data_IF_170311158437
#
_entry.id   IF_170311158437
#
_cell.length_a   1.000
_cell.length_b   1.000
_cell.length_c   1.000
_cell.angle_alpha   90.00
_cell.angle_beta   90.00
_cell.angle_gamma   90.00
#
_symmetry.space_group_name_H-M   'P 1'
#
loop_
_entity.id
_entity.type
_entity.pdbx_description
1 polymer ?
#
# COMPACT_ATOMS: atom_id res chain seq x y z
N UNK A 1 14.63 -18.96 -3.88
CA UNK A 1 14.49 -17.73 -4.25
C UNK A 1 15.39 -17.34 -5.15
N UNK A 2 16.86 -17.63 -4.83
CA UNK A 2 17.88 -17.37 -5.64
C UNK A 2 17.96 -18.09 -7.20
N UNK A 3 17.65 -19.27 -7.27
CA UNK A 3 17.28 -19.71 -8.49
C UNK A 3 16.42 -18.65 -9.26
N UNK A 4 15.26 -18.71 -8.83
CA UNK A 4 14.43 -17.87 -9.99
C UNK A 4 14.82 -16.55 -10.14
N UNK A 5 15.49 -16.07 -8.85
CA UNK A 5 15.49 -14.42 -9.26
C UNK A 5 17.13 -14.64 -10.49
N UNK A 6 18.31 -15.34 -10.16
CA UNK A 6 19.37 -15.80 -10.98
C UNK A 6 19.14 -16.12 -12.42
N UNK A 7 18.12 -16.72 -12.36
CA UNK A 7 17.67 -17.80 -13.93
C UNK A 7 16.17 -17.80 -14.64
N UNK A 8 15.27 -17.76 -13.75
CA UNK A 8 14.02 -17.77 -14.21
C UNK A 8 12.89 -16.58 -14.82
N UNK A 9 13.25 -15.57 -13.41
CA UNK A 9 12.86 -14.09 -13.27
C UNK A 9 13.60 -13.52 -15.01
N UNK A 10 15.27 -13.27 -14.99
CA UNK A 10 15.77 -12.80 -16.10
C UNK A 10 14.89 -13.53 -17.61
N UNK A 11 14.90 -15.12 -17.77
CA UNK A 11 14.37 -15.79 -18.62
C UNK A 11 12.77 -15.37 -19.27
N UNK A 12 12.22 -15.10 -18.22
CA UNK A 12 10.77 -14.40 -18.16
C UNK A 12 10.78 -12.78 -18.48
N UNK A 13 11.30 -11.95 -18.41
CA UNK A 13 11.74 -10.80 -18.49
C UNK A 13 12.03 -10.57 -19.73
N UNK A 14 13.39 -10.97 -20.08
CA UNK A 14 13.76 -10.82 -21.28
C UNK A 14 13.18 -11.65 -22.41
N UNK A 15 12.82 -12.51 -22.56
CA UNK A 15 12.53 -13.48 -23.53
C UNK A 15 10.96 -13.63 -23.88
N UNK A 16 10.57 -12.73 -23.00
CA UNK A 16 8.76 -12.85 -23.07
C UNK A 16 8.20 -11.65 -22.70
N UNK A 17 9.33 -10.78 -22.28
CA UNK A 17 8.75 -9.28 -22.29
C UNK A 17 9.17 -8.20 -22.64
N UNK A 18 10.52 -8.52 -23.25
CA UNK A 18 11.39 -7.77 -24.55
C UNK A 18 12.38 -6.63 -23.53
N UNK A 19 12.45 -7.15 -22.26
CA UNK A 19 13.51 -6.63 -21.16
C UNK A 19 14.69 -6.33 -21.36
N UNK A 20 15.40 -5.82 -21.81
CA UNK A 20 16.88 -5.58 -21.77
C UNK A 20 17.29 -6.26 -21.03
N UNK A 21 18.77 -7.08 -21.04
CA UNK A 21 19.15 -8.01 -20.18
C UNK A 21 19.90 -7.21 -18.92
N UNK A 22 20.24 -5.98 -19.21
CA UNK A 22 21.04 -5.25 -18.11
C UNK A 22 20.30 -4.66 -17.00
N UNK A 23 18.81 -3.81 -17.12
CA UNK A 23 17.32 -3.98 -17.03
C UNK A 23 16.86 -5.18 -16.08
N UNK A 24 16.91 -5.92 -16.59
CA UNK A 24 16.49 -7.42 -16.59
C UNK A 24 17.32 -8.00 -14.70
N UNK A 25 18.63 -7.48 -14.78
CA UNK A 25 19.15 -8.20 -13.74
C UNK A 25 19.41 -7.25 -12.94
N UNK A 26 19.25 -6.13 -12.81
CA UNK A 26 18.98 -5.26 -11.74
C UNK A 26 17.79 -5.47 -11.24
N UNK A 27 16.54 -5.96 -12.03
CA UNK A 27 14.97 -6.12 -10.91
C UNK A 27 15.50 -7.86 -10.65
N UNK A 28 16.35 -8.34 -11.36
CA UNK A 28 16.39 -9.69 -10.50
C UNK A 28 16.86 -9.26 -8.76
N UNK A 29 18.06 -8.58 -8.86
CA UNK A 29 18.73 -8.12 -7.81
C UNK A 29 17.90 -7.34 -6.58
N UNK A 30 16.82 -6.75 -7.10
CA UNK A 30 16.17 -5.29 -6.07
C UNK A 30 15.10 -7.00 -5.83
N UNK A 31 14.48 -7.28 -6.28
CA UNK A 31 13.85 -8.91 -6.03
C UNK A 31 14.10 -9.85 -5.04
N UNK A 32 15.55 -10.34 -5.28
CA UNK A 32 16.38 -11.37 -4.04
C UNK A 32 16.48 -10.09 -3.24
N UNK A 33 17.20 -8.90 -3.20
CA UNK A 33 17.04 -8.04 -1.92
C UNK A 33 15.80 -8.21 -1.13
N UNK A 34 14.98 -7.40 -1.79
CA UNK A 34 13.45 -7.79 -0.76
C UNK A 34 13.24 -9.04 -0.29
N UNK A 35 13.61 -10.42 -1.03
CA UNK A 35 13.01 -11.45 -0.49
C UNK A 35 13.49 -11.80 0.47
N UNK A 36 14.88 -11.83 0.50
CA UNK A 36 16.30 -11.37 2.01
C UNK A 36 15.89 -10.97 3.55
N UNK A 37 15.43 -9.56 2.78
CA UNK A 37 15.14 -8.62 3.85
C UNK A 37 13.84 -8.88 4.56
N UNK A 38 12.73 -9.55 3.53
CA UNK A 38 11.49 -9.62 4.25
C UNK A 38 12.04 -11.31 5.06
N UNK A 39 12.57 -12.46 4.20
CA UNK A 39 13.07 -13.70 4.95
C UNK A 39 13.72 -13.31 6.27
N UNK A 40 14.36 -12.20 6.60
CA UNK A 40 14.97 -11.63 7.99
C UNK A 40 14.01 -11.29 8.99
N UNK A 41 12.96 -10.85 8.03
CA UNK A 41 11.70 -10.24 9.76
C UNK A 41 10.99 -11.88 10.09
N UNK A 42 10.70 -11.50 11.51
CA UNK A 42 9.98 -12.28 12.18
C UNK A 42 9.03 -12.35 11.51
N UNK A 43 8.20 -13.36 11.67
CA UNK A 43 6.81 -14.25 11.12
C UNK A 43 5.75 -12.64 11.26
N UNK A 44 5.74 -12.06 12.66
CA UNK A 44 4.59 -11.28 12.57
C UNK A 44 5.06 -9.92 11.80
N UNK A 45 6.16 -9.46 11.98
CA UNK A 45 6.80 -8.39 11.15
C UNK A 45 7.02 -8.26 9.79
N UNK A 46 6.53 -9.68 9.09
CA UNK A 46 6.26 -10.11 7.46
C UNK A 46 5.15 -9.68 7.46
N UNK A 47 3.95 -10.36 8.20
CA UNK A 47 2.68 -9.75 7.75
C UNK A 47 2.32 -8.23 8.52
N UNK A 48 2.60 -7.52 9.36
CA UNK A 48 2.53 -5.85 9.37
C UNK A 48 3.09 -5.46 8.03
N UNK A 49 4.17 -5.48 7.53
CA UNK A 49 4.80 -5.42 6.36
C UNK A 49 3.57 -5.14 4.88
N UNK A 50 3.31 -6.16 4.90
CA UNK A 50 2.02 -7.07 3.69
C UNK A 50 0.67 -6.58 4.03
N UNK A 51 0.71 -6.25 5.08
CA UNK A 51 -0.79 -6.27 5.83
C UNK A 51 -1.86 -4.93 4.73
N UNK A 52 -0.96 -3.55 4.29
CA UNK A 52 -1.03 -2.90 3.18
C UNK A 52 -1.22 -2.89 1.80
N UNK A 53 -0.92 -4.18 1.76
CA UNK A 53 -1.18 -4.90 0.36
C UNK A 53 -2.00 -6.03 0.21
N UNK A 54 -2.87 -6.69 1.43
CA UNK A 54 -3.48 -7.42 1.18
C UNK A 54 -4.49 -7.34 0.77
N UNK A 55 -5.26 -6.26 0.65
CA UNK A 55 -6.56 -6.02 -0.60
C UNK A 55 -6.25 -5.82 -1.65
N UNK A 56 -4.87 -5.22 -1.99
CA UNK A 56 -4.64 -5.79 -3.68
C UNK A 56 -4.34 -6.79 -3.85
N UNK A 57 -3.81 -8.55 -2.82
CA UNK A 57 -3.44 -9.56 -4.07
C UNK A 57 -4.40 -10.31 -3.02
N UNK A 58 -5.25 -10.60 -2.39
CA UNK A 58 -5.95 -11.80 -1.84
C UNK A 58 -6.32 -12.94 -3.27
N UNK A 59 -7.19 -12.31 -4.23
CA UNK A 59 -7.35 -12.56 -5.23
C UNK A 59 -6.50 -13.29 -6.12
N UNK A 60 -4.97 -12.69 -5.75
CA UNK A 60 -4.09 -13.02 -7.19
C UNK A 60 -3.87 -15.08 -6.87
N UNK A 61 -3.24 -14.83 -8.34
CA UNK A 61 -2.97 -16.57 -8.43
C UNK A 61 -1.46 -16.34 -7.72
N UNK A 62 -1.17 -17.70 -7.11
CA UNK A 62 -1.93 -18.65 -7.42
C UNK A 62 -3.15 -19.45 -6.29
N UNK A 63 -4.15 -19.60 -6.95
CA UNK A 63 -5.18 -19.28 -5.85
C UNK A 63 -5.33 -20.15 -4.86
N UNK A 64 -4.55 -21.56 -4.40
CA UNK A 64 -3.84 -22.20 -3.36
C UNK A 64 -3.04 -21.40 -2.20
N UNK A 65 -2.61 -20.80 -2.45
CA UNK A 65 -1.73 -19.43 -1.74
C UNK A 65 -2.24 -19.05 -0.99
N UNK A 66 -1.83 -19.40 0.50
CA UNK A 66 -2.47 -18.21 1.59
C UNK A 66 -2.58 -16.76 1.07
N UNK A 67 -3.11 -16.18 1.64
CA UNK A 67 -3.55 -14.22 1.23
C UNK A 67 -2.30 -13.60 1.60
N UNK A 68 -1.50 -13.80 3.19
CA UNK A 68 -0.57 -13.60 3.23
C UNK A 68 0.70 -13.90 2.75
N UNK A 69 0.87 -14.65 1.60
CA UNK A 69 2.01 -15.27 0.69
C UNK A 69 2.01 -14.47 -0.47
N UNK A 70 0.37 -14.60 -0.89
CA UNK A 70 0.38 -13.51 -1.77
C UNK A 70 0.71 -11.81 -1.70
N UNK A 71 0.41 -11.44 -0.38
CA UNK A 71 0.70 -9.73 0.13
C UNK A 71 2.25 -10.15 0.23
N UNK A 72 3.15 -10.76 0.40
CA UNK A 72 4.18 -10.94 0.72
C UNK A 72 4.92 -10.75 -0.84
N UNK A 73 4.74 -11.83 -1.62
CA UNK A 73 5.14 -12.01 -2.80
C UNK A 73 4.75 -10.07 -3.44
N UNK A 74 3.60 -9.65 -3.62
CA UNK A 74 3.41 -8.58 -3.87
C UNK A 74 4.48 -7.42 -3.32
N UNK A 75 4.95 -6.82 -1.99
CA UNK A 75 5.95 -6.34 -1.32
C UNK A 75 7.04 -6.92 -2.17
N UNK A 76 7.39 -7.96 -2.23
CA UNK A 76 8.88 -8.77 -2.60
C UNK A 76 9.23 -8.15 -4.38
N UNK A 77 7.73 -8.68 -4.76
CA UNK A 77 8.22 -8.57 -6.51
C UNK A 77 7.04 -7.27 -7.62
N UNK A 78 5.93 -7.29 -7.03
CA UNK A 78 5.21 -6.34 -7.51
C UNK A 78 5.94 -4.49 -7.08
N UNK A 79 6.11 -4.66 -5.99
CA UNK A 79 7.15 -3.56 -5.27
C UNK A 79 8.47 -3.12 -5.82
N UNK A 80 8.70 -3.98 -6.39
CA UNK A 80 10.66 -3.67 -6.61
C UNK A 80 10.57 -3.14 -8.24
N UNK A 81 12.16 -3.16 -8.19
CA UNK A 81 11.87 -2.32 -9.94
C UNK A 81 11.38 -2.81 -10.77
N UNK A 82 11.06 -4.40 -10.94
CA UNK A 82 9.64 -4.31 -11.79
C UNK A 82 8.59 -3.68 -12.13
N UNK A 83 8.20 -2.76 -11.19
CA UNK A 83 6.95 -1.83 -11.54
C UNK A 83 7.59 -0.71 -12.69
N UNK A 84 8.72 -0.70 -12.68
CA UNK A 84 9.48 0.43 -13.54
C UNK A 84 8.87 0.21 -15.30
N UNK A 85 9.15 -0.85 -15.50
CA UNK A 85 8.72 -1.44 -17.30
C UNK A 85 7.43 -1.92 -17.23
N UNK A 86 6.60 -2.33 -16.01
CA UNK A 86 5.65 -2.59 -16.13
C UNK A 86 4.59 -1.43 -16.77
N UNK A 87 5.12 -0.25 -15.33
CA UNK A 87 4.40 0.98 -15.70
C UNK A 87 4.41 1.77 -17.18
N UNK A 88 5.80 1.67 -18.04
CA UNK A 88 5.91 1.02 -19.24
C UNK A 88 5.48 1.03 -20.24
N UNK A 89 4.64 -0.23 -19.90
CA UNK A 89 4.13 -1.21 -20.76
C UNK A 89 4.54 -2.24 -21.35
N UNK A 90 6.34 -2.43 -20.84
CA UNK A 90 7.26 -2.95 -21.65
C UNK A 90 6.76 -4.61 -20.71
N UNK A 91 6.25 -4.91 -19.50
CA UNK A 91 5.70 -5.75 -18.78
C UNK A 91 4.70 -5.68 -18.84
N UNK A 92 3.67 -6.87 -19.81
CA UNK A 92 2.57 -6.52 -20.21
C UNK A 92 1.39 -6.77 -18.34
N UNK A 93 -0.06 -6.65 -18.13
CA UNK A 93 -0.92 -7.43 -17.66
C UNK A 93 -0.56 -9.07 -17.11
N UNK A 94 -0.41 -9.54 -18.55
CA UNK A 94 -0.04 -11.45 -18.52
C UNK A 94 1.27 -11.36 -17.70
N UNK A 95 2.35 -10.23 -18.05
CA UNK A 95 3.90 -10.62 -17.71
C UNK A 95 3.80 -10.48 -15.77
N UNK A 96 3.35 -9.70 -15.48
CA UNK A 96 3.12 -9.17 -14.03
C UNK A 96 2.72 -10.25 -13.83
N UNK A 97 1.56 -10.82 -14.09
CA UNK A 97 0.63 -11.81 -13.27
C UNK A 97 1.22 -13.22 -13.58
N UNK A 98 1.91 -13.53 -14.58
CA UNK A 98 3.17 -14.95 -14.78
C UNK A 98 4.22 -14.54 -13.73
N UNK A 99 5.05 -13.79 -13.63
CA UNK A 99 5.76 -13.23 -12.46
C UNK A 99 5.61 -13.41 -10.97
N UNK A 100 4.30 -12.85 -10.81
CA UNK A 100 4.05 -12.83 -9.73
C UNK A 100 3.53 -14.37 -9.68
N UNK A 101 3.03 -14.92 -10.23
CA UNK A 101 2.48 -16.27 -9.65
C UNK A 101 3.59 -17.21 -9.05
N UNK A 102 4.41 -17.22 -10.33
CA UNK A 102 5.89 -18.00 -10.30
C UNK A 102 6.39 -17.46 -8.86
N UNK A 103 6.93 -16.28 -8.85
CA UNK A 103 7.39 -16.38 -7.56
C UNK A 103 7.01 -16.63 -6.33
N UNK A 104 5.79 -17.08 -6.10
CA UNK A 104 5.12 -17.24 -4.98
C UNK A 104 5.43 -18.48 -4.31
N UNK A 105 5.91 -19.46 -5.19
CA UNK A 105 6.29 -20.69 -4.64
C UNK A 105 7.97 -20.77 -3.93
N UNK A 106 9.03 -20.32 -4.87
CA UNK A 106 10.47 -19.65 -4.01
C UNK A 106 10.27 -18.96 -3.51
N UNK A 107 9.30 -17.97 -3.16
CA UNK A 107 9.68 -16.86 -2.02
C UNK A 107 8.47 -17.66 -0.66
N UNK A 108 7.46 -18.61 -1.04
CA UNK A 108 7.32 -19.63 0.85
C UNK A 108 8.25 -20.15 1.16
N UNK A 109 9.34 -21.05 0.09
CA UNK A 109 10.49 -21.85 0.69
C UNK A 109 11.25 -21.19 1.00
N UNK A 110 11.67 -19.72 0.89
CA UNK A 110 12.55 -18.80 1.21
C UNK A 110 12.38 -18.72 3.02
N UNK A 111 10.81 -18.02 3.13
CA UNK A 111 10.62 -17.48 4.07
C UNK A 111 10.16 -18.79 5.13
N UNK A 112 10.05 -19.85 5.10
CA UNK A 112 9.85 -21.52 5.80
C UNK A 112 10.94 -21.50 6.21
N UNK A 113 12.31 -21.29 5.45
CA UNK A 113 13.45 -21.86 6.21
C UNK A 113 14.05 -20.80 6.70
N UNK A 114 13.67 -19.70 6.53
CA UNK A 114 14.35 -18.42 7.42
C UNK A 114 13.97 -18.30 8.82
N UNK A 115 14.69 -18.27 9.91
CA UNK A 115 14.29 -18.43 10.85
C UNK A 115 13.98 -16.93 11.64
N UNK A 116 14.06 -15.64 10.62
CA UNK A 116 14.12 -14.29 11.35
C UNK A 116 15.84 -14.24 11.41
N UNK A 117 16.45 -12.74 11.66
CA UNK A 117 17.61 -12.21 11.81
C UNK A 117 16.77 -10.26 12.47
N UNK A 118 17.44 -10.23 13.50
CA UNK A 118 16.87 -9.10 14.55
C UNK A 118 17.33 -7.82 13.15
N UNK A 119 18.44 -7.71 11.56
CA UNK A 119 18.61 -6.34 11.05
C UNK A 119 17.76 -6.85 9.66
N UNK A 120 16.00 -6.54 10.43
CA UNK A 120 15.55 -6.95 8.69
C UNK A 120 15.55 -6.19 7.35
N UNK A 121 16.85 -5.86 7.16
CA UNK A 121 17.41 -5.15 6.28
C UNK A 121 16.79 -3.33 5.90
N UNK A 122 16.21 -3.51 4.65
CA UNK A 122 15.76 -2.46 4.02
C UNK A 122 14.39 -2.07 4.74
N UNK A 123 13.29 -2.84 5.44
CA UNK A 123 12.41 -3.37 6.02
C UNK A 123 12.84 -3.38 7.64
N UNK A 124 14.42 -3.26 7.90
CA UNK A 124 14.29 -2.98 9.25
C UNK A 124 14.11 -1.27 10.22
N UNK A 125 14.02 -2.00 11.39
CA UNK A 125 13.74 -0.66 12.11
C UNK A 125 12.50 0.30 11.84
N UNK A 126 11.59 0.09 11.01
CA UNK A 126 10.02 0.99 9.90
C UNK A 126 9.85 0.89 11.67
N UNK A 127 9.20 -0.22 12.65
CA UNK A 127 8.55 -0.02 13.53
C UNK A 127 9.14 0.97 14.69
N UNK A 128 10.45 1.23 14.59
CA UNK A 128 11.10 2.30 15.53
C UNK A 128 10.97 3.18 14.80
N UNK A 129 10.87 3.58 14.07
CA UNK A 129 11.22 5.14 13.05
C UNK A 129 9.27 5.42 13.11
N UNK A 130 8.82 4.22 12.83
CA UNK A 130 6.98 4.71 12.23
C UNK A 130 6.32 4.07 13.62
N UNK A 131 6.20 4.42 14.71
CA UNK A 131 5.70 4.24 15.90
C UNK A 131 4.09 3.70 15.52
N UNK A 132 3.51 4.86 14.85
CA UNK A 132 2.15 4.72 15.07
C UNK A 132 1.71 3.63 13.78
N UNK A 133 2.44 4.40 12.34
CA UNK A 133 2.01 3.48 12.07
C UNK A 133 2.17 1.94 12.09
N UNK A 134 2.78 2.06 12.40
CA UNK A 134 3.46 0.22 12.99
C UNK A 134 2.39 -0.18 13.73
N UNK A 135 1.63 0.80 14.49
CA UNK A 135 1.03 0.38 16.04
C UNK A 135 -0.68 -0.12 14.96
N UNK A 136 -0.89 0.67 14.26
CA UNK A 136 -2.13 0.63 13.34
C UNK A 136 -1.99 -0.73 12.24
N UNK A 137 -0.63 -0.76 12.02
CA UNK A 137 -0.90 -1.81 10.41
C UNK A 137 -0.86 -3.30 11.60
N UNK A 138 -0.26 -3.09 12.69
CA UNK A 138 -0.46 -4.02 13.70
C UNK A 138 -1.70 -4.48 13.79
N UNK A 139 -2.65 -3.72 14.66
CA UNK A 139 -4.15 -3.98 14.54
C UNK A 139 -4.79 -4.20 13.38
N UNK A 140 -4.60 -3.53 12.10
CA UNK A 140 -5.01 -4.40 10.75
C UNK A 140 -4.75 -5.61 10.71
N UNK A 141 -3.35 -6.00 10.66
CA UNK A 141 -2.99 -7.08 10.76
C UNK A 141 -3.69 -8.39 11.45
N UNK A 142 -4.20 -7.80 12.92
CA UNK A 142 -5.02 -9.06 13.60
C UNK A 142 -6.19 -9.06 13.26
N UNK A 143 -6.86 -7.68 12.70
CA UNK A 143 -7.94 -8.28 11.90
C UNK A 143 -8.29 -9.07 10.74
N UNK A 144 -7.24 -8.51 9.51
CA UNK A 144 -6.81 -9.65 8.46
C UNK A 144 -6.84 -11.08 8.98
N UNK A 145 -6.53 -11.68 10.15
CA UNK A 145 -6.54 -12.86 10.72
C UNK A 145 -7.81 -13.20 11.08
N UNK A 146 -8.32 -12.02 12.26
CA UNK A 146 -9.55 -12.73 12.38
C UNK A 146 -11.01 -12.39 11.78
N UNK A 147 -10.82 -11.80 10.61
CA UNK A 147 -11.95 -11.99 9.58
C UNK A 147 -12.52 -10.56 9.78
N UNK A 148 -12.01 -9.36 10.18
CA UNK A 148 -12.57 -7.81 10.12
C UNK A 148 -13.28 -7.89 11.19
N UNK A 149 -13.56 -6.72 11.49
CA UNK A 149 -14.49 -6.01 12.33
C UNK A 149 -13.94 -4.83 13.46
N UNK A 150 -13.56 -4.62 14.09
CA UNK A 150 -12.81 -3.31 15.09
C UNK A 150 -11.67 -4.05 16.28
N UNK A 151 -10.17 -3.43 15.91
CA UNK A 151 -9.67 -3.37 16.85
C UNK A 151 -9.29 -2.18 17.19
N UNK A 152 -9.41 -1.98 18.80
CA UNK A 152 -9.01 -0.66 19.48
C UNK A 152 -7.44 -1.27 19.73
N UNK A 153 -6.71 0.21 19.11
CA UNK A 153 -5.15 0.47 19.60
C UNK A 153 -4.99 1.78 20.24
N UNK A 154 -3.66 2.25 21.27
CA UNK A 154 -3.04 2.95 21.63
C UNK A 154 -1.91 3.28 20.80
N UNK A 155 -2.40 4.80 20.29
CA UNK A 155 -1.18 5.30 19.52
C UNK A 155 -0.45 5.16 20.39
N UNK A 156 1.25 5.09 19.69
CA UNK A 156 2.49 5.52 20.68
C UNK A 156 2.87 6.51 20.74
N UNK A 157 3.40 7.37 22.22
CA UNK A 157 3.76 8.80 22.11
C UNK A 157 5.07 8.90 21.13
N UNK A 158 5.58 9.85 20.25
CA UNK A 158 6.65 10.02 19.65
C UNK A 158 6.46 11.42 19.37
N UNK A 159 7.73 11.62 18.80
CA UNK A 159 7.77 12.80 17.83
C UNK A 159 6.83 13.29 17.08
N UNK A 160 6.21 14.69 16.97
CA UNK A 160 5.69 14.78 15.49
C UNK A 160 6.48 14.65 14.33
N UNK A 161 6.11 13.68 13.42
CA UNK A 161 6.80 13.96 11.89
C UNK A 161 6.90 15.18 11.35
N UNK A 162 7.62 15.42 11.20
CA UNK A 162 7.66 16.55 9.56
C UNK A 162 7.57 16.36 8.28
N UNK A 163 6.68 17.39 7.76
CA UNK A 163 6.43 17.06 5.96
C UNK A 163 7.42 16.91 5.33
N UNK A 164 7.79 16.49 4.03
CA UNK A 164 8.60 15.68 3.34
C UNK A 164 9.15 17.63 2.79
N UNK A 165 10.38 17.61 2.63
CA UNK A 165 11.15 18.89 2.44
C UNK A 165 11.24 18.77 0.58
N UNK A 166 11.52 20.21 0.19
CA UNK A 166 11.54 20.53 -1.19
C UNK A 166 12.34 19.62 -1.97
N UNK A 167 13.17 18.67 -1.75
CA UNK A 167 14.07 17.53 -2.65
C UNK A 167 13.61 16.58 -2.09
N UNK A 168 12.62 16.49 -1.52
CA UNK A 168 12.21 15.07 -1.48
C UNK A 168 11.11 15.19 -2.01
N UNK A 169 10.75 15.75 -2.84
CA UNK A 169 9.56 16.13 -3.85
C UNK A 169 9.87 15.51 -5.29
N UNK A 170 9.05 15.19 -5.81
CA UNK A 170 8.80 14.46 -7.56
C UNK A 170 7.70 15.24 -8.46
N UNK A 171 7.79 15.94 -9.50
CA UNK A 171 6.78 16.25 -9.93
C UNK A 171 6.72 14.69 -10.73
N UNK A 172 5.07 13.99 -10.58
CA UNK A 172 4.22 12.82 -11.04
C UNK A 172 4.50 13.19 -12.76
N UNK A 173 4.86 12.16 -13.20
CA UNK A 173 4.62 12.36 -14.61
C UNK A 173 2.96 12.61 -14.91
N UNK A 174 2.60 13.17 -16.02
CA UNK A 174 1.29 13.89 -15.98
C UNK A 174 0.64 13.04 -16.52
N UNK A 175 0.80 11.58 -16.10
CA UNK A 175 -0.40 10.55 -16.47
C UNK A 175 -2.09 10.94 -16.21
N UNK A 176 -2.08 12.09 -16.91
CA UNK A 176 -3.99 12.53 -16.37
C UNK A 176 -4.23 12.80 -15.64
N UNK A 177 -4.02 13.96 -14.99
CA UNK A 177 -4.63 14.46 -13.86
C UNK A 177 -5.82 14.66 -14.46
N UNK A 178 -6.64 13.81 -14.35
CA UNK A 178 -8.28 13.76 -13.92
C UNK A 178 -8.13 14.03 -13.01
N UNK A 179 -8.83 15.44 -12.93
CA UNK A 179 -9.46 16.31 -11.61
C UNK A 179 -9.95 15.47 -10.95
N UNK A 180 -9.43 15.11 -9.67
CA UNK A 180 -10.43 14.23 -8.42
C UNK A 180 -11.37 15.63 -8.41
N UNK A 181 -12.41 15.65 -9.15
CA UNK A 181 -13.76 16.05 -8.18
C UNK A 181 -14.29 15.37 -7.58
N UNK A 182 -13.99 15.29 -6.23
CA UNK A 182 -14.55 14.48 -5.25
C UNK A 182 -13.22 13.92 -3.97
N UNK A 183 -13.85 13.75 -3.18
CA UNK A 183 -13.17 13.21 -1.98
C UNK A 183 -12.45 12.27 -1.60
N UNK A 184 -12.76 11.20 -2.89
CA UNK A 184 -11.39 10.15 -3.31
C UNK A 184 -10.20 11.25 -3.93
N UNK A 185 -9.02 10.61 -3.44
CA UNK A 185 -7.77 11.54 -4.18
C UNK A 185 -7.15 10.08 -4.46
N UNK A 186 -6.78 10.19 -5.99
CA UNK A 186 -6.42 9.44 -6.62
C UNK A 186 -4.46 10.04 -6.70
N UNK A 187 -3.92 9.28 -5.52
CA UNK A 187 -2.44 9.56 -5.71
C UNK A 187 -1.83 8.59 -7.03
N UNK A 188 -1.51 9.34 -8.10
CA UNK A 188 -0.10 8.30 -9.00
C UNK A 188 0.74 8.82 -8.99
N UNK A 189 1.84 8.53 -8.23
CA UNK A 189 3.07 8.45 -8.77
C UNK A 189 4.19 6.99 -8.76
N UNK A 190 5.01 7.10 -9.56
CA UNK A 190 5.29 5.92 -9.51
C UNK A 190 5.63 5.01 -8.28
N UNK A 191 5.03 3.73 -7.83
CA UNK A 191 4.81 3.02 -6.20
C UNK A 191 5.74 3.15 -5.30
N UNK A 192 7.21 2.40 -6.54
CA UNK A 192 8.56 2.28 -5.71
C UNK A 192 9.31 3.70 -5.46
N UNK A 193 9.20 5.15 -5.98
CA UNK A 193 9.61 5.76 -5.43
C UNK A 193 10.01 6.49 -4.34
N UNK A 194 11.13 6.35 -3.77
CA UNK A 194 11.27 7.12 -2.25
C UNK A 194 10.55 7.97 -2.23
N UNK A 195 10.41 9.59 -2.81
CA UNK A 195 10.07 10.70 -3.00
C UNK A 195 8.38 10.37 -2.82
N UNK A 196 8.40 11.97 -2.70
CA UNK A 196 6.39 12.39 -2.84
C UNK A 196 6.36 12.71 -3.50
N UNK A 197 5.27 12.63 -4.30
CA UNK A 197 4.46 13.56 -5.42
C UNK A 197 3.73 14.83 -4.83
N UNK A 198 3.23 15.79 -5.66
CA UNK A 198 2.80 16.72 -5.24
C UNK A 198 1.00 16.75 -4.37
N UNK A 199 0.81 15.58 -5.24
CA UNK A 199 -1.05 15.32 -4.50
C UNK A 199 -0.76 14.69 -3.43
N UNK A 200 -0.11 13.97 -2.95
CA UNK A 200 0.41 13.05 -1.54
C UNK A 200 0.97 14.09 -0.74
N UNK A 201 1.92 15.12 -0.72
CA UNK A 201 2.00 16.06 -0.16
C UNK A 201 1.13 17.37 -0.44
N UNK A 202 0.32 17.71 -1.06
CA UNK A 202 -0.96 18.21 -0.65
C UNK A 202 -2.21 17.78 0.49
N UNK A 203 -1.94 16.46 0.01
CA UNK A 203 -2.67 16.00 1.11
C UNK A 203 -2.15 16.23 2.79
N UNK A 204 -0.87 15.44 3.03
CA UNK A 204 -0.38 15.69 3.82
C UNK A 204 -0.20 17.18 4.99
N UNK A 205 -0.43 18.34 3.74
CA UNK A 205 -1.01 19.56 3.90
C UNK A 205 -2.22 19.85 4.56
N UNK A 206 -3.34 19.33 3.90
CA UNK A 206 -4.04 19.25 4.50
C UNK A 206 -4.58 18.65 5.83
N UNK A 207 -4.38 17.67 5.91
CA UNK A 207 -4.00 16.70 7.08
C UNK A 207 -3.62 17.67 8.68
N UNK A 208 -2.50 18.49 8.39
CA UNK A 208 -2.00 19.35 9.14
C UNK A 208 -2.59 20.16 9.74
N UNK A 209 -3.15 21.10 8.66
CA UNK A 209 -4.10 21.85 8.70
C UNK A 209 -6.10 22.09 9.35
N UNK A 210 -6.21 20.76 8.56
CA UNK A 210 -7.89 20.17 8.51
C UNK A 210 -8.24 19.52 9.93
N UNK A 211 -8.62 19.27 11.15
CA UNK A 211 -8.82 18.56 11.99
C UNK A 211 -10.03 17.08 11.61
N UNK A 212 -9.66 16.12 12.06
CA UNK A 212 -10.61 15.12 11.30
C UNK A 212 -10.39 14.58 9.76
N UNK A 213 -9.55 15.71 8.88
CA UNK A 213 -9.21 15.11 7.55
C UNK A 213 -9.57 13.50 7.63
N UNK A 214 -10.25 13.09 6.62
CA UNK A 214 -10.09 11.94 6.03
C UNK A 214 -9.47 11.74 4.79
N UNK A 215 -8.11 10.69 4.34
CA UNK A 215 -7.18 10.30 3.52
C UNK A 215 -7.90 9.60 3.02
N UNK A 216 -8.75 9.59 2.01
CA UNK A 216 -8.99 8.10 1.02
C UNK A 216 -8.68 7.87 0.16
N UNK A 217 -8.40 6.62 -0.39
CA UNK A 217 -7.66 5.99 -1.12
C UNK A 217 -8.15 4.75 -1.50
N UNK A 218 -8.46 3.78 -3.00
CA UNK A 218 -9.06 2.58 -3.46
C UNK A 218 -8.61 1.44 -2.27
N UNK A 219 -7.13 1.43 -2.28
CA UNK A 219 -6.12 0.82 -1.19
C UNK A 219 -4.61 1.02 -0.42
N UNK A 220 -4.43 0.82 1.03
CA UNK A 220 -3.32 1.48 1.48
C UNK A 220 -2.10 1.42 0.71
N UNK A 221 -1.97 0.18 -0.49
CA UNK A 221 -0.90 0.58 -1.30
C UNK A 221 -0.57 1.27 -2.37
N UNK A 222 -1.78 1.76 -2.98
CA UNK A 222 -2.27 3.81 -3.40
C UNK A 222 -1.70 4.81 -2.38
N UNK A 223 -1.49 4.65 -1.67
CA UNK A 223 -0.53 5.63 -0.65
C UNK A 223 0.83 5.27 -1.25
N UNK A 224 1.52 4.44 -1.37
CA UNK A 224 2.78 3.87 -2.14
C UNK A 224 3.15 2.07 -2.11
N UNK A 225 3.79 1.81 -3.04
CA UNK A 225 4.27 0.46 -2.70
C UNK A 225 5.72 0.72 -2.08
N UNK A 226 6.32 1.18 -1.54
CA UNK A 226 7.80 1.67 -1.20
C UNK A 226 7.34 1.85 0.43
N UNK A 227 7.72 0.86 1.26
CA UNK A 227 7.38 0.57 2.45
C UNK A 227 7.71 1.44 3.61
N UNK A 228 8.73 2.36 3.44
CA UNK A 228 9.00 3.15 3.91
C UNK A 228 8.18 4.28 3.50
N UNK A 229 7.99 4.93 2.43
CA UNK A 229 7.23 6.14 2.35
C UNK A 229 6.03 5.73 2.84
N UNK A 230 5.60 4.47 2.53
CA UNK A 230 4.08 4.17 3.15
C UNK A 230 3.80 4.33 4.80
N UNK A 231 4.94 4.09 5.41
CA UNK A 231 4.67 4.00 6.55
C UNK A 231 5.07 5.89 7.20
N UNK A 232 5.61 6.78 6.38
CA UNK A 232 6.21 7.43 6.52
C UNK A 232 4.79 8.87 6.56
N UNK A 233 4.29 8.56 5.25
CA UNK A 233 2.85 8.64 5.48
C UNK A 233 1.71 8.79 6.12
N UNK A 234 1.85 7.23 6.59
CA UNK A 234 0.77 7.54 7.42
C UNK A 234 1.00 7.39 9.04
N UNK A 235 2.41 7.30 9.09
CA UNK A 235 2.86 7.90 10.17
C UNK A 235 2.37 9.38 10.52
N UNK A 236 2.53 10.52 9.41
CA UNK A 236 2.01 11.71 9.60
C UNK A 236 0.59 12.25 9.74
N UNK A 237 0.41 11.02 8.95
CA UNK A 237 -1.68 11.08 8.74
C UNK A 237 -2.35 11.00 10.42
N UNK A 238 -1.68 9.72 10.82
CA UNK A 238 -1.76 9.39 12.01
C UNK A 238 -1.45 10.48 13.54
N UNK A 239 -0.50 11.24 12.98
CA UNK A 239 0.18 12.21 14.11
C UNK A 239 -1.15 13.17 14.27
N UNK A 240 -1.79 13.59 12.82
CA UNK A 240 -2.12 14.98 12.58
C UNK A 240 -3.71 14.60 12.93
N UNK A 241 -4.00 13.29 13.59
CA UNK A 241 -5.31 12.59 13.82
C UNK A 241 -6.33 12.56 12.55
N UNK A 242 -5.74 12.61 11.62
CA UNK A 242 -6.33 12.00 10.15
C UNK A 242 -6.84 10.54 10.14
N UNK A 243 -8.18 10.25 9.42
CA UNK A 243 -8.46 9.22 9.02
C UNK A 243 -7.99 8.77 7.81
N UNK A 244 -7.54 6.96 7.43
CA UNK A 244 -7.24 6.54 6.80
C UNK A 244 -8.10 5.87 6.03
N UNK A 245 -9.21 6.31 4.85
CA UNK A 245 -10.17 5.39 4.35
C UNK A 245 -9.59 4.37 3.55
N UNK A 246 -10.26 3.21 3.04
CA UNK A 246 -9.73 2.51 2.15
C UNK A 246 -11.09 1.66 1.59
N UNK A 247 -11.54 0.82 0.70
CA UNK A 247 -12.52 0.03 0.09
C UNK A 247 -12.88 -0.75 1.27
N UNK A 248 -11.83 -1.47 1.89
CA UNK A 248 -12.09 -2.59 3.42
C UNK A 248 -11.58 -1.79 4.80
N UNK A 249 -10.87 -1.10 4.71
CA UNK A 249 -10.72 -0.61 5.97
C UNK A 249 -10.92 0.89 6.25
N UNK A 250 -10.94 1.35 7.51
CA UNK A 250 -10.67 2.62 8.38
C UNK A 250 -9.47 2.42 9.02
N UNK A 251 -8.57 3.58 9.13
CA UNK A 251 -7.53 3.54 9.98
C UNK A 251 -7.30 4.67 10.42
N UNK A 252 -8.22 4.85 11.82
CA UNK A 252 -8.25 6.15 12.42
C UNK A 252 -7.63 6.38 14.26
N UNK A 253 -6.70 7.39 14.75
CA UNK A 253 -5.80 7.18 15.48
C UNK A 253 -6.12 6.33 16.52
N UNK A 254 -7.75 5.70 17.50
CA UNK A 254 -8.03 4.89 18.22
C UNK A 254 -7.88 3.49 17.81
N UNK A 255 -8.69 3.08 16.93
CA UNK A 255 -9.01 1.97 15.97
C UNK A 255 -9.22 1.47 14.48
N UNK A 256 -8.85 0.51 14.23
CA UNK A 256 -8.99 0.09 12.90
C UNK A 256 -10.02 -0.78 13.25
N UNK A 257 -10.66 -0.78 11.86
CA UNK A 257 -12.04 -1.16 11.41
C UNK A 257 -11.42 -1.77 9.92
N UNK A 258 -11.97 -2.78 10.15
CA UNK A 258 -11.75 -4.13 9.09
C UNK A 258 -13.47 -4.52 8.25
N UNK A 259 -13.63 -4.68 6.55
CA UNK A 259 -14.84 -5.10 6.64
C UNK A 259 -14.94 -6.63 7.07
N UNK A 260 -16.18 -6.79 7.31
CA UNK A 260 -16.58 -8.57 8.04
C UNK A 260 -16.84 -9.64 6.54
N UNK A 261 -16.42 -11.01 6.55
CA UNK A 261 -16.79 -12.00 5.89
C UNK A 261 -16.15 -12.06 4.80
N UNK A 262 -16.49 -11.12 3.76
CA UNK A 262 -15.48 -10.83 2.32
C UNK A 262 -14.65 -9.43 1.66
N UNK A 263 -13.74 -9.47 1.79
CA UNK A 263 -13.41 -8.01 0.79
C UNK A 263 -14.06 -7.98 -0.62
N UNK A 264 -13.81 -6.59 -0.93
CA UNK A 264 -14.20 -5.99 -1.88
C UNK A 264 -13.00 -5.73 -2.56
N UNK A 265 -12.53 -6.22 -3.84
CA UNK A 265 -11.60 -6.32 -4.64
C UNK A 265 -11.29 -4.53 -5.06
N UNK A 266 -10.40 -3.58 -4.62
CA UNK A 266 -10.43 -2.10 -4.94
C UNK A 266 -9.96 -1.72 -6.17
N UNK A 267 -11.20 -0.89 -6.79
CA UNK A 267 -10.77 -0.51 -7.97
C UNK A 267 -10.21 1.06 -8.11
N UNK A 268 -9.07 1.30 -8.45
CA UNK A 268 -8.68 2.75 -8.81
C UNK A 268 -9.21 3.19 -9.50
N UNK A 269 -9.40 3.15 -10.81
CA UNK A 269 -10.25 3.82 -11.77
C UNK A 269 -11.58 4.28 -11.29
N UNK A 270 -12.29 3.29 -10.49
CA UNK A 270 -13.48 4.31 -9.81
C UNK A 270 -13.38 3.82 -8.43
N UNK A 271 -13.02 4.06 -7.44
CA UNK A 271 -13.01 4.29 -5.94
C UNK A 271 -14.01 4.08 -5.15
N UNK A 272 -14.87 4.63 -6.31
CA UNK A 272 -16.51 5.26 -5.20
C UNK A 272 -17.08 3.66 -5.54
N UNK A 273 -17.22 3.16 -6.49
CA UNK A 273 -17.75 1.86 -6.60
C UNK A 273 -17.57 0.86 -5.45
N UNK A 274 -16.80 0.50 -4.93
CA UNK A 274 -16.02 -0.29 -3.68
C UNK A 274 -16.59 0.76 -2.54
N UNK A 275 -16.71 1.55 -2.33
CA UNK A 275 -17.60 2.15 -1.60
C UNK A 275 -18.71 2.44 -0.73
N UNK A 276 -19.77 1.95 -1.87
CA UNK A 276 -20.84 2.33 -2.12
C UNK A 276 -21.14 0.78 -1.41
N UNK A 277 -20.59 -0.44 -1.89
CA UNK A 277 -20.70 -1.92 -1.05
C UNK A 277 -20.92 -1.49 -0.01
N UNK A 278 -21.73 -1.68 0.86
CA UNK A 278 -21.63 -1.48 2.78
C UNK A 278 -21.82 -3.29 3.46
N UNK A 279 -21.41 -3.90 2.43
CA UNK A 279 -21.48 -5.14 3.34
C UNK A 279 -20.57 -5.77 4.02
N UNK A 280 -20.97 -5.60 5.55
CA UNK A 280 -19.66 -6.21 6.27
C UNK A 280 -19.38 -5.01 6.88
N UNK A 281 -19.65 -3.66 6.61
CA UNK A 281 -18.73 -2.49 6.83
C UNK A 281 -19.83 -2.08 8.14
N UNK A 282 -19.74 -1.55 9.34
CA UNK A 282 -20.39 -1.33 10.13
C UNK A 282 -20.01 -0.11 11.21
N UNK A 283 -21.12 0.70 12.22
CA UNK A 283 -20.57 1.60 13.15
C UNK A 283 -19.56 2.81 12.32
N UNK A 284 -18.67 3.16 13.08
CA UNK A 284 -17.93 4.25 12.75
C UNK A 284 -17.32 4.13 11.10
N UNK A 285 -17.17 2.84 11.22
CA UNK A 285 -16.75 2.86 9.30
C UNK A 285 -18.02 2.88 8.52
N UNK A 286 -18.87 2.83 8.58
CA UNK A 286 -19.94 2.96 7.73
C UNK A 286 -20.49 4.57 7.78
N UNK A 287 -20.23 4.80 8.90
CA UNK A 287 -21.00 6.34 8.90
C UNK A 287 -19.77 7.50 7.97
N UNK A 288 -18.84 7.23 8.21
CA UNK A 288 -17.49 7.85 7.86
C UNK A 288 -17.65 7.56 5.81
N UNK A 289 -17.92 6.46 5.46
CA UNK A 289 -18.00 6.20 4.20
C UNK A 289 -19.20 6.75 3.84
N UNK A 290 -20.17 6.90 4.24
CA UNK A 290 -21.82 7.75 4.04
C UNK A 290 -21.38 9.49 4.32
N UNK A 291 -20.61 9.58 5.13
CA UNK A 291 -20.55 11.10 5.02
C UNK A 291 -19.29 11.55 3.89
N UNK A 292 -18.60 10.76 3.37
CA UNK A 292 -17.12 10.65 2.28
C UNK A 292 -18.26 10.74 1.20
N UNK A 293 -19.28 10.05 0.54
CA UNK A 293 -20.52 9.64 -0.56
C UNK A 293 -20.97 11.04 -0.66
N UNK A 294 -21.81 11.67 0.94
CA UNK A 294 -22.52 12.89 0.55
C UNK A 294 -22.10 13.90 -0.18
N UNK A 295 -20.62 14.11 0.42
CA UNK A 295 -19.61 15.36 0.02
C UNK A 295 -19.28 14.81 -1.35
N UNK A 296 -19.06 13.61 -1.64
CA UNK A 296 -19.19 13.83 -3.23
C UNK A 296 -20.19 14.22 -4.17
N UNK A 297 -21.50 14.06 -3.47
CA UNK A 297 -22.74 13.91 -4.03
C UNK A 297 -23.22 15.49 -4.10
N UNK A 298 -22.25 16.15 -3.25
CA UNK A 298 -23.02 17.76 -3.20
C UNK A 298 -22.04 18.58 -4.21
N UNK A 299 -22.04 19.12 -4.84
CA UNK A 299 -21.30 20.06 -6.10
C UNK A 299 -21.01 21.22 -4.76
N UNK A 300 -19.99 21.84 -4.76
CA UNK A 300 -19.66 22.76 -4.41
C UNK A 300 -20.25 24.38 -4.61
N UNK A 301 -21.18 24.57 -3.14
CA UNK A 301 -21.83 25.90 -3.35
C UNK A 301 -20.68 26.76 -3.88
N UNK A 302 -20.37 27.18 -4.64
CA UNK A 302 -19.47 28.29 -5.05
C UNK A 302 -20.47 29.71 -4.22
N UNK A 303 -20.07 30.14 -3.01
CA UNK A 303 -20.26 30.96 -2.15
C UNK A 303 -19.47 32.26 -2.69
N UNK A 304 -19.90 32.83 -3.87
CA UNK A 304 -19.57 34.06 -4.38
C UNK A 304 -20.21 35.10 -3.29
N UNK A 305 -19.14 35.47 -1.91
CA UNK A 305 -20.06 36.71 -1.19
C UNK A 305 -18.77 37.69 -1.68
N UNK A 306 -19.63 38.13 -2.89
CA UNK A 306 -19.18 39.86 -3.30
C UNK A 306 -19.30 40.84 -1.72
N UNK A 307 -19.23 41.17 -1.02
CA UNK A 307 -19.78 42.40 -0.35
C UNK A 307 -18.54 43.52 -0.29
#
# INVERSE_FOLDING_TARGET
MRQFCDKALPGMLTEACDVPAEESATIAGDVLQRAEAMAALGRTARQVISAPFFEESFDHDPADASPWLKAATTVVVRNSALEVPHTRGVVNVGGIKAITTFAAGPLSHLLASAPGRLDGGMFGGLAARYPRAWSALEALRGLLVDGGGRASYRLPVAASPELPTDDELVDAPTAAARASSGFLRQVVCSGIDPRFDQALMAALRTAETEPGFVFAVSALSRISRNSEKLCRALEFLLACDARVLTTNCLIAADAVYLRRSHLVRPDSTDPVAGLTDQNGISGVHRKTIQTCLRQAASPARVLHRSS
#
